data_IF_359773739379
#
_entry.id   IF_359773739379
#
_cell.length_a   1.000
_cell.length_b   1.000
_cell.length_c   1.000
_cell.angle_alpha   90.00
_cell.angle_beta   90.00
_cell.angle_gamma   90.00
#
_symmetry.space_group_name_H-M   'P 1'
#
loop_
_entity.id
_entity.type
_entity.pdbx_description
1 polymer ?
#
# COMPACT_ATOMS: atom_id res chain seq x y z
N UNK A 1 20.42 -3.86 7.37
CA UNK A 1 21.18 -4.96 8.37
C UNK A 1 19.39 -5.78 8.66
N UNK A 2 18.99 -4.73 9.85
CA UNK A 2 17.72 -5.92 10.33
C UNK A 2 16.17 -6.02 9.46
N UNK A 3 16.28 -5.30 9.02
CA UNK A 3 14.92 -5.00 8.17
C UNK A 3 15.23 -6.39 6.58
N UNK A 4 16.22 -6.05 6.23
CA UNK A 4 17.19 -7.25 5.10
C UNK A 4 17.00 -8.60 5.88
N UNK A 5 17.22 -9.08 6.79
CA UNK A 5 17.27 -10.12 7.32
C UNK A 5 16.20 -10.78 7.46
N UNK A 6 14.97 -9.80 8.38
CA UNK A 6 13.64 -10.06 7.92
C UNK A 6 12.72 -10.17 6.72
N UNK A 7 13.17 -9.33 6.04
CA UNK A 7 12.66 -9.86 4.43
C UNK A 7 13.12 -10.80 3.76
N UNK A 8 14.43 -11.10 4.10
CA UNK A 8 15.38 -12.41 3.48
C UNK A 8 14.25 -13.95 4.12
N UNK A 9 14.02 -13.62 5.75
CA UNK A 9 13.48 -14.59 6.56
C UNK A 9 12.09 -15.09 5.93
N UNK A 10 10.76 -13.72 5.76
CA UNK A 10 9.85 -13.56 5.11
C UNK A 10 9.45 -14.64 3.97
N UNK A 11 10.34 -14.11 2.79
CA UNK A 11 10.42 -14.89 1.50
C UNK A 11 11.08 -16.41 1.98
N UNK A 12 11.66 -16.90 2.56
CA UNK A 12 12.29 -18.18 2.79
C UNK A 12 11.08 -18.74 3.84
N UNK A 13 10.54 -18.10 4.53
CA UNK A 13 9.20 -18.93 5.35
C UNK A 13 8.31 -18.95 4.11
N UNK A 14 7.70 -18.16 3.42
CA UNK A 14 6.81 -18.39 2.43
C UNK A 14 7.35 -19.16 0.91
N UNK A 15 8.33 -19.57 0.53
CA UNK A 15 9.22 -20.21 0.36
C UNK A 15 9.22 -22.14 0.41
N UNK A 16 9.34 -22.02 1.69
CA UNK A 16 9.09 -23.44 2.02
C UNK A 16 8.20 -23.79 2.73
N UNK A 17 7.29 -23.16 2.62
CA UNK A 17 5.57 -23.15 3.15
C UNK A 17 5.29 -24.38 1.53
N UNK A 18 4.69 -25.37 1.90
CA UNK A 18 3.98 -26.71 1.10
C UNK A 18 2.57 -25.56 -0.19
N UNK A 19 1.73 -24.75 0.70
CA UNK A 19 0.80 -23.83 -0.08
C UNK A 19 1.36 -23.14 -1.02
N UNK A 20 2.00 -22.12 -0.80
CA UNK A 20 2.75 -21.45 -1.81
C UNK A 20 3.97 -22.03 -2.47
N UNK A 21 4.05 -23.26 -2.28
CA UNK A 21 5.25 -23.29 -3.41
C UNK A 21 3.96 -24.50 -4.45
N UNK A 22 3.24 -25.06 -4.22
CA UNK A 22 1.50 -25.65 -4.87
C UNK A 22 1.31 -24.25 -6.10
N UNK A 23 1.30 -23.13 -5.31
CA UNK A 23 0.86 -22.02 -5.67
C UNK A 23 1.68 -21.40 -7.01
N UNK A 24 3.10 -21.90 -6.85
CA UNK A 24 4.25 -21.66 -7.80
C UNK A 24 5.63 -20.26 -7.18
N UNK A 25 5.15 -19.89 -5.66
CA UNK A 25 5.76 -18.97 -5.77
C UNK A 25 7.14 -18.65 -6.33
N UNK A 26 7.28 -17.79 -6.41
CA UNK A 26 8.50 -16.59 -7.37
C UNK A 26 8.81 -15.73 -7.09
N UNK A 27 10.02 -15.74 -6.09
CA UNK A 27 10.92 -14.58 -5.52
C UNK A 27 11.89 -14.00 -5.90
N UNK A 28 12.45 -15.04 -7.46
CA UNK A 28 13.95 -14.65 -7.74
C UNK A 28 13.06 -12.84 -8.81
N UNK A 29 14.39 -12.05 -9.55
CA UNK A 29 14.44 -11.34 -10.45
C UNK A 29 13.62 -11.68 -11.38
N UNK A 30 12.45 -10.99 -12.10
CA UNK A 30 11.45 -10.66 -12.83
C UNK A 30 11.95 -9.83 -14.02
N UNK A 31 11.97 -9.77 -15.42
CA UNK A 31 12.69 -8.94 -16.13
C UNK A 31 11.23 -7.65 -16.41
N UNK A 32 12.37 -6.52 -16.44
CA UNK A 32 11.37 -5.22 -16.32
C UNK A 32 10.77 -5.26 -14.70
N UNK A 33 10.54 -5.84 -13.95
CA UNK A 33 9.72 -5.59 -12.44
C UNK A 33 10.90 -5.62 -11.50
N UNK A 34 11.03 -3.97 -10.94
CA UNK A 34 11.87 -3.50 -10.16
C UNK A 34 11.60 -4.15 -8.41
N UNK A 35 10.42 -4.23 -8.23
CA UNK A 35 9.82 -4.79 -7.19
C UNK A 35 8.96 -6.00 -7.41
N UNK A 36 8.55 -6.77 -5.50
CA UNK A 36 7.37 -7.53 -5.69
C UNK A 36 6.78 -6.65 -4.79
N UNK A 37 5.41 -7.73 -4.50
CA UNK A 37 4.78 -7.17 -3.35
C UNK A 37 3.95 -7.80 -2.73
N UNK A 38 4.19 -8.00 -0.74
CA UNK A 38 3.53 -9.15 -0.02
C UNK A 38 2.67 -7.98 0.07
N UNK A 39 1.69 -8.97 0.63
CA UNK A 39 0.69 -8.49 1.45
C UNK A 39 -0.19 -9.80 2.55
N UNK A 40 0.38 -9.09 3.87
CA UNK A 40 -0.05 -9.61 4.98
C UNK A 40 -1.74 -9.01 5.31
N UNK A 41 -2.57 -9.91 4.62
CA UNK A 41 -3.90 -9.80 4.99
C UNK A 41 -4.65 -9.14 6.24
N UNK A 42 -3.85 -10.60 7.11
CA UNK A 42 -4.24 -10.99 8.76
C UNK A 42 -3.86 -9.81 9.79
N UNK A 43 -2.53 -8.80 9.07
CA UNK A 43 -1.98 -7.90 9.58
C UNK A 43 -1.85 -6.30 9.05
N UNK A 44 -2.94 -6.42 7.93
CA UNK A 44 -3.43 -4.97 7.40
C UNK A 44 -2.49 -4.63 6.82
N UNK A 45 -1.08 -4.88 6.27
CA UNK A 45 0.05 -4.43 5.59
C UNK A 45 0.96 -5.29 4.75
N UNK A 46 0.79 -4.14 3.80
CA UNK A 46 1.79 -4.27 2.59
C UNK A 46 3.10 -4.14 2.26
N UNK A 47 4.00 -4.73 2.41
CA UNK A 47 5.16 -4.92 1.87
C UNK A 47 5.79 -4.77 0.73
N UNK A 48 6.56 -3.52 -0.31
CA UNK A 48 7.42 -3.45 -1.28
C UNK A 48 8.93 -4.08 -0.71
N UNK A 49 8.95 -5.24 -2.10
CA UNK A 49 10.26 -5.51 -1.91
C UNK A 49 11.32 -5.26 -3.07
N UNK A 50 12.27 -4.81 -2.80
CA UNK A 50 13.51 -4.81 -4.27
C UNK A 50 14.40 -5.85 -3.67
N UNK A 51 15.36 -5.92 -4.85
CA UNK A 51 16.42 -7.38 -5.02
C UNK A 51 17.20 -6.99 -4.41
N UNK A 52 17.23 -7.72 -3.87
CA UNK A 52 19.20 -8.09 -3.17
C UNK A 52 20.08 -8.21 -3.82
N UNK A 53 21.30 -8.47 -3.75
CA UNK A 53 22.60 -8.85 -4.80
C UNK A 53 22.83 -10.11 -5.12
N UNK A 54 21.89 -10.91 -4.36
CA UNK A 54 21.26 -12.44 -5.15
C UNK A 54 20.58 -12.43 -6.39
N UNK A 55 19.74 -10.92 -6.74
CA UNK A 55 18.81 -11.69 -7.69
C UNK A 55 17.63 -12.03 -7.26
N UNK A 56 17.09 -11.77 -5.94
CA UNK A 56 16.16 -11.63 -4.70
C UNK A 56 15.30 -10.98 -4.28
N UNK A 57 13.78 -11.15 -4.24
CA UNK A 57 12.49 -9.81 -4.05
C UNK A 57 13.01 -10.14 -2.06
N UNK A 58 13.71 -9.68 -1.47
CA UNK A 58 14.36 -10.20 -0.69
C UNK A 58 14.30 -8.75 0.61
N UNK A 59 14.34 -7.45 -0.18
CA UNK A 59 15.22 -6.30 0.35
C UNK A 59 13.99 -5.46 0.35
N UNK A 60 13.58 -5.16 1.68
CA UNK A 60 11.74 -4.45 2.09
C UNK A 60 12.10 -3.04 1.98
N UNK A 61 11.62 -2.66 0.85
CA UNK A 61 11.69 -1.18 0.46
C UNK A 61 11.16 -0.01 0.94
N UNK A 62 9.61 -0.23 1.53
CA UNK A 62 9.17 0.43 2.01
C UNK A 62 7.21 -0.43 2.59
N UNK A 63 6.93 -0.30 3.25
CA UNK A 63 5.70 -0.79 4.01
C UNK A 63 4.60 0.08 3.99
N UNK A 64 3.00 -0.22 3.70
CA UNK A 64 1.88 1.00 3.57
C UNK A 64 1.05 -0.38 4.31
N UNK A 65 0.13 0.73 5.30
CA UNK A 65 -1.05 0.48 5.60
C UNK A 65 -2.26 -0.22 4.73
N UNK A 66 -3.26 -1.18 5.05
CA UNK A 66 -3.75 -1.28 3.71
C UNK A 66 -5.09 -2.18 4.87
N UNK A 67 -6.39 -2.52 4.28
CA UNK A 67 -7.48 -2.96 4.57
C UNK A 67 -8.11 -3.95 3.99
N UNK A 68 -7.39 -4.94 3.89
CA UNK A 68 -8.39 -6.37 2.94
C UNK A 68 -9.29 -6.67 3.57
N UNK A 69 -9.99 -7.99 3.16
CA UNK A 69 -11.25 -8.75 3.62
C UNK A 69 -10.40 -10.01 3.57
N UNK A 70 -11.56 -11.08 4.48
CA UNK A 70 -11.03 -12.44 4.45
C UNK A 70 -11.81 -13.28 3.17
N UNK A 71 -12.41 -12.46 2.09
CA UNK A 71 -12.30 -12.85 0.77
C UNK A 71 -11.07 -12.82 -0.17
N UNK A 72 -10.30 -11.99 0.37
CA UNK A 72 -8.91 -12.07 -0.92
C UNK A 72 -7.91 -13.46 -0.67
N UNK A 73 -8.13 -13.96 -1.45
CA UNK A 73 -7.51 -15.34 -2.36
C UNK A 73 -5.79 -14.89 -1.33
N UNK A 74 -5.29 -15.97 -0.40
CA UNK A 74 -4.36 -16.30 -0.59
C UNK A 74 -3.69 -16.54 -1.81
N UNK A 75 -2.70 -16.63 -1.74
CA UNK A 75 -1.26 -17.49 -3.20
C UNK A 75 -0.22 -16.09 -3.80
N UNK A 76 -0.42 -16.64 -5.03
CA UNK A 76 1.02 -15.84 -5.89
C UNK A 76 0.50 -15.04 -7.32
N UNK A 77 0.75 -14.22 -7.08
CA UNK A 77 -0.38 -13.56 -8.69
C UNK A 77 0.76 -12.71 -9.28
N UNK A 78 0.41 -12.14 -10.32
CA UNK A 78 0.88 -11.38 -11.07
C UNK A 78 -0.42 -9.95 -11.79
N UNK A 79 0.00 -8.71 -11.61
CA UNK A 79 -0.90 -7.51 -11.69
C UNK A 79 -1.03 -7.88 -13.67
N UNK A 80 -2.38 -7.77 -13.64
CA UNK A 80 -2.41 -7.72 -15.09
C UNK A 80 -2.94 -6.38 -15.85
N UNK A 81 -3.48 -5.51 -14.97
CA UNK A 81 -4.32 -4.37 -15.62
C UNK A 81 -4.52 -3.07 -14.47
N UNK A 82 -3.91 -1.75 -15.05
CA UNK A 82 -4.42 -0.83 -14.20
C UNK A 82 -5.43 0.00 -14.58
N UNK A 83 -6.14 0.74 -13.57
CA UNK A 83 -6.87 1.70 -14.09
C UNK A 83 -6.97 3.03 -13.48
N UNK A 84 -7.12 4.27 -14.01
CA UNK A 84 -7.03 5.33 -13.33
C UNK A 84 -8.73 5.42 -12.44
N UNK A 85 -9.51 5.22 -12.87
CA UNK A 85 -11.10 5.11 -12.08
C UNK A 85 -11.50 3.81 -12.31
N UNK A 86 -12.00 3.21 -11.22
CA UNK A 86 -12.82 1.90 -11.50
C UNK A 86 -13.92 1.41 -10.81
N UNK A 87 -15.12 1.18 -11.55
CA UNK A 87 -16.36 1.02 -10.25
C UNK A 87 -15.90 -0.89 -9.45
N UNK A 88 -15.91 -0.21 -8.14
CA UNK A 88 -15.91 -1.24 -7.20
C UNK A 88 -17.17 -2.19 -6.94
N UNK A 89 -17.44 -3.30 -6.17
CA UNK A 89 -18.45 -3.67 -5.37
C UNK A 89 -19.73 -2.91 -5.00
N UNK A 90 -20.42 -2.56 -5.07
CA UNK A 90 -21.73 -0.95 -5.20
C UNK A 90 -21.49 0.01 -5.91
N UNK A 91 -22.44 1.00 -5.83
CA UNK A 91 -21.83 2.14 -6.59
C UNK A 91 -20.49 2.73 -6.00
N UNK A 92 -19.60 2.52 -5.96
CA UNK A 92 -18.68 2.87 -5.45
C UNK A 92 -17.23 3.30 -6.35
N UNK A 93 -16.44 3.77 -5.97
CA UNK A 93 -15.41 4.08 -7.15
C UNK A 93 -13.80 4.11 -6.13
N UNK A 94 -12.93 3.13 -6.92
CA UNK A 94 -11.26 3.77 -6.13
C UNK A 94 -10.49 4.37 -7.18
N UNK A 95 -9.83 5.60 -6.89
CA UNK A 95 -8.87 6.67 -7.49
C UNK A 95 -7.79 5.36 -7.70
N UNK A 96 -7.01 4.94 -8.87
CA UNK A 96 -6.24 4.84 -9.05
C UNK A 96 -6.37 3.29 -8.72
N UNK A 97 -6.19 2.19 -9.70
CA UNK A 97 -6.47 0.53 -8.98
C UNK A 97 -5.75 -0.20 -9.87
N UNK A 98 -4.98 -1.17 -9.41
CA UNK A 98 -4.08 -2.29 -10.08
C UNK A 98 -4.85 -3.57 -9.85
N UNK A 99 -5.41 -4.71 -10.66
CA UNK A 99 -5.53 -5.63 -10.48
C UNK A 99 -4.69 -6.38 -9.70
N UNK A 100 -5.04 -7.13 -8.97
CA UNK A 100 -4.38 -8.72 -8.70
C UNK A 100 -4.61 -9.57 -9.09
N UNK A 101 -6.14 -10.08 -9.15
CA UNK A 101 -6.77 -11.58 -9.41
C UNK A 101 -8.19 -11.12 -9.53
N UNK A 102 -8.38 -11.95 -10.63
CA UNK A 102 -10.12 -11.58 -10.88
C UNK A 102 -10.74 -10.24 -10.89
N UNK A 103 -11.40 -10.11 -9.72
CA UNK A 103 -12.46 -9.17 -9.10
C UNK A 103 -11.14 -8.32 -8.56
N UNK A 104 -10.35 -8.99 -7.70
CA UNK A 104 -9.65 -8.13 -6.94
C UNK A 104 -8.27 -7.34 -6.81
N UNK A 105 -8.69 -6.17 -6.15
CA UNK A 105 -7.40 -5.05 -7.00
C UNK A 105 -6.46 -4.28 -5.30
N UNK A 106 -5.82 -4.18 -5.35
CA UNK A 106 -5.09 -2.32 -4.91
C UNK A 106 -5.70 -1.56 -5.64
N UNK A 107 -6.61 -0.50 -4.51
CA UNK A 107 -6.75 0.40 -5.36
C UNK A 107 -7.23 1.30 -2.98
N UNK A 108 -7.61 2.61 -3.93
CA UNK A 108 -7.96 3.62 -2.60
C UNK A 108 -9.09 2.95 -1.80
N UNK A 109 -9.19 3.92 -0.58
CA UNK A 109 -10.05 3.80 -0.13
C UNK A 109 -11.48 4.03 -0.91
N UNK A 110 -12.81 3.20 -0.65
CA UNK A 110 -13.92 4.08 -2.23
C UNK A 110 -13.84 5.46 -2.09
N UNK A 111 -14.39 5.75 -2.88
CA UNK A 111 -15.26 7.11 -3.34
C UNK A 111 -16.68 6.47 -3.86
N UNK A 112 -17.46 7.88 -3.51
CA UNK A 112 -19.04 7.93 -3.79
C UNK A 112 -19.26 8.06 -5.35
N UNK A 113 -18.06 8.74 -5.63
CA UNK A 113 -18.48 9.28 -7.50
C UNK A 113 -16.81 9.49 -7.61
N UNK A 114 -16.83 9.32 -8.99
CA UNK A 114 -15.23 9.53 -9.45
C UNK A 114 -14.59 10.45 -9.59
N UNK A 115 -14.90 11.64 -7.99
CA UNK A 115 -14.24 12.79 -8.00
C UNK A 115 -13.61 12.80 -6.74
N UNK A 116 -12.46 13.51 -6.64
CA UNK A 116 -11.26 13.11 -5.52
C UNK A 116 -11.32 13.84 -4.25
N UNK A 117 -12.95 14.60 -4.26
CA UNK A 117 -13.34 15.53 -3.00
C UNK A 117 -14.46 14.62 -2.25
N UNK A 118 -14.52 13.44 -3.00
CA UNK A 118 -16.20 12.49 -2.36
C UNK A 118 -15.78 11.55 -1.39
N UNK A 119 -14.43 11.07 -1.10
CA UNK A 119 -14.03 10.34 -0.56
C UNK A 119 -15.13 9.48 0.77
N UNK A 120 -15.47 8.09 1.05
CA UNK A 120 -15.44 7.24 2.04
C UNK A 120 -15.40 7.58 3.33
N UNK A 121 -15.76 8.67 3.94
CA UNK A 121 -14.66 8.88 5.28
C UNK A 121 -14.72 8.12 5.81
N UNK A 122 -16.09 7.67 6.65
CA UNK A 122 -16.32 6.22 7.21
C UNK A 122 -15.31 5.04 6.75
N UNK A 123 -15.41 4.87 5.42
CA UNK A 123 -14.78 3.54 5.37
C UNK A 123 -12.86 3.94 5.48
N UNK A 124 -12.32 5.25 5.29
CA UNK A 124 -11.26 6.03 5.56
C UNK A 124 -10.90 5.64 6.88
N UNK A 125 -11.15 6.27 7.98
CA UNK A 125 -11.54 5.83 9.16
C UNK A 125 -11.07 4.30 9.85
N UNK A 126 -11.59 3.36 8.74
CA UNK A 126 -11.30 1.63 9.07
C UNK A 126 -9.87 1.30 8.50
N UNK A 127 -9.24 1.92 7.37
CA UNK A 127 -8.04 1.66 7.35
C UNK A 127 -7.17 0.91 8.39
N UNK A 128 -6.45 0.32 7.92
CA UNK A 128 -5.84 -0.44 9.33
C UNK A 128 -6.54 -1.75 9.54
N UNK A 129 -7.98 -1.89 9.32
CA UNK A 129 -8.82 -3.36 9.65
C UNK A 129 -9.35 -4.22 8.21
N UNK A 130 -9.94 -5.00 9.01
CA UNK A 130 -10.71 -5.55 8.03
C UNK A 130 -11.77 -5.22 7.42
N UNK A 131 -11.92 -4.24 6.38
CA UNK A 131 -12.81 -3.70 6.15
C UNK A 131 -13.26 -3.74 4.64
N UNK A 132 -12.62 -4.60 4.28
CA UNK A 132 -13.06 -4.78 2.55
C UNK A 132 -13.65 -6.02 2.64
N UNK A 133 -14.67 -5.87 1.17
CA UNK A 133 -15.21 -7.22 0.68
C UNK A 133 -14.04 -7.85 -0.10
N UNK A 134 -12.67 -7.92 0.31
CA UNK A 134 -11.40 -8.88 -0.54
C UNK A 134 -10.49 -7.55 -1.24
N UNK A 135 -10.55 -6.46 -1.54
CA UNK A 135 -10.01 -5.94 -2.07
C UNK A 135 -8.91 -5.18 -1.11
N UNK A 136 -7.47 -5.18 -1.74
CA UNK A 136 -6.78 -4.64 -1.06
C UNK A 136 -6.93 -2.51 -0.85
N UNK A 137 -7.50 -1.80 -0.14
CA UNK A 137 -7.64 -0.33 0.23
C UNK A 137 -6.69 -0.44 0.49
N UNK A 138 -6.19 0.94 0.48
CA UNK A 138 -5.03 2.14 0.65
C UNK A 138 -5.01 3.28 0.52
N UNK A 139 -4.41 4.38 0.83
CA UNK A 139 -4.11 5.91 0.83
C UNK A 139 -3.61 6.14 -0.77
N UNK A 140 -4.30 7.01 -0.55
CA UNK A 140 -4.08 7.87 -2.37
C UNK A 140 -2.57 7.89 -2.85
N UNK A 141 -1.64 8.42 -1.77
CA UNK A 141 0.18 8.20 -2.61
C UNK A 141 0.48 6.21 -2.27
N UNK A 142 -0.35 5.90 -1.35
CA UNK A 142 0.38 4.64 -1.44
C UNK A 142 -0.20 3.74 -3.06
N UNK A 143 -1.37 3.99 -3.20
CA UNK A 143 -1.90 2.93 -4.56
C UNK A 143 -1.24 3.89 -5.55
N UNK A 144 -0.63 5.14 -5.74
CA UNK A 144 -0.96 5.83 -6.75
C UNK A 144 0.85 5.53 -7.03
N UNK A 145 1.43 5.17 -5.48
CA UNK A 145 3.02 4.91 -5.64
C UNK A 145 3.19 3.33 -6.33
N UNK A 146 2.27 2.31 -6.13
CA UNK A 146 2.34 1.19 -6.55
C UNK A 146 2.09 1.43 -8.22
N UNK A 147 0.80 2.10 -8.10
CA UNK A 147 0.19 2.24 -9.91
C UNK A 147 1.69 2.72 -10.89
N UNK A 148 2.61 4.18 -10.16
CA UNK A 148 3.71 4.46 -10.95
C UNK A 148 4.82 3.49 -11.19
N UNK A 149 5.38 2.75 -10.20
CA UNK A 149 6.46 1.98 -9.97
C UNK A 149 6.21 1.17 -10.15
N UNK A 150 5.38 -0.04 -10.13
CA UNK A 150 5.19 -1.59 -10.30
C UNK A 150 4.61 -1.55 -11.43
N UNK A 151 5.37 -1.95 -12.39
CA UNK A 151 4.98 -2.43 -14.06
C UNK A 151 3.75 -3.45 -14.12
N UNK A 152 3.12 -3.55 -15.25
CA UNK A 152 2.38 -4.53 -15.05
C UNK A 152 3.11 -6.05 -15.11
N UNK A 153 2.46 -6.90 -14.66
CA UNK A 153 3.32 -8.71 -14.16
C UNK A 153 3.91 -8.22 -13.26
N UNK A 154 4.21 -6.97 -12.16
CA UNK A 154 4.66 -7.22 -10.98
C UNK A 154 3.78 -8.21 -10.03
N UNK A 155 4.72 -9.16 -9.47
CA UNK A 155 4.56 -10.28 -8.93
C UNK A 155 4.36 -9.99 -7.17
N UNK A 156 2.62 -10.31 -6.54
CA UNK A 156 2.40 -10.11 -5.60
C UNK A 156 2.08 -11.92 -4.93
N UNK A 157 2.38 -11.92 -3.99
CA UNK A 157 1.81 -13.20 -2.29
C UNK A 157 1.05 -12.02 -1.27
N UNK A 158 0.30 -13.09 -1.21
CA UNK A 158 -0.81 -12.46 -0.29
C UNK A 158 -0.97 -13.55 0.36
N UNK A 159 -0.70 -13.69 1.83
CA UNK A 159 -0.23 -14.37 3.36
C UNK A 159 -1.55 -13.57 4.24
N UNK A 160 -1.38 -14.64 5.32
CA UNK A 160 -1.79 -14.51 6.71
C UNK A 160 -0.68 -14.80 7.32
N UNK A 161 -0.30 -13.58 8.60
CA UNK A 161 0.34 -13.83 9.73
C UNK A 161 -0.11 -12.56 11.00
N UNK A 162 -0.88 -12.54 12.01
CA UNK A 162 -1.58 -11.60 12.73
C UNK A 162 -0.21 -11.78 13.62
N UNK A 163 0.33 -12.32 14.05
CA UNK A 163 1.86 -11.88 15.14
C UNK A 163 2.73 -11.32 14.36
N UNK A 164 2.86 -11.20 13.07
CA UNK A 164 4.36 -10.67 12.31
C UNK A 164 3.45 -9.46 11.24
N UNK A 165 3.56 -8.34 11.78
CA UNK A 165 2.53 -7.55 10.26
C UNK A 165 3.74 -7.17 9.09
N UNK A 166 4.82 -7.76 9.34
CA UNK A 166 6.05 -8.10 8.38
C UNK A 166 7.35 -7.79 8.74
N UNK A 167 8.46 -7.46 7.74
CA UNK A 167 9.85 -7.25 8.31
C UNK A 167 10.05 -5.54 8.64
N UNK A 168 9.39 -4.75 8.38
CA UNK A 168 9.10 -3.20 8.69
C UNK A 168 8.33 -2.46 9.52
N UNK A 169 7.57 -3.46 10.29
CA UNK A 169 6.23 -3.78 11.30
C UNK A 169 5.22 -2.97 10.02
N UNK A 170 3.44 -2.78 11.16
CA UNK A 170 2.44 -2.32 10.61
C UNK A 170 2.92 -0.46 10.21
N UNK A 171 2.69 0.11 9.53
CA UNK A 171 2.47 1.34 9.62
C UNK A 171 1.29 1.88 10.44
N UNK A 172 1.45 3.12 10.82
CA UNK A 172 0.06 4.30 11.31
C UNK A 172 -1.11 4.27 10.03
N UNK A 173 -1.80 4.74 11.11
CA UNK A 173 -2.95 5.33 10.10
C UNK A 173 -3.59 6.65 10.06
N UNK A 174 -4.46 7.19 9.30
CA UNK A 174 -4.60 8.88 9.35
C UNK A 174 -5.66 9.11 9.82
N UNK A 175 -6.57 9.65 10.80
CA UNK A 175 -7.82 9.97 10.98
C UNK A 175 -8.70 11.21 10.52
N UNK A 176 -9.45 11.00 9.76
CA UNK A 176 -10.56 12.08 9.59
C UNK A 176 -11.51 12.67 10.13
N UNK A 177 -11.75 13.39 10.58
CA UNK A 177 -12.90 14.19 11.44
C UNK A 177 -14.08 14.08 10.33
N UNK A 178 -15.66 13.55 10.22
CA UNK A 178 -16.16 13.21 10.03
C UNK A 178 -17.12 14.14 9.74
N UNK A 179 -16.78 15.33 10.98
CA UNK A 179 -18.09 16.68 11.02
C UNK A 179 -17.06 17.70 10.22
N UNK A 180 -15.67 18.02 9.46
CA UNK A 180 -14.91 18.72 8.84
C UNK A 180 -15.21 18.60 7.51
N UNK A 181 -16.93 19.03 6.99
CA UNK A 181 -17.29 19.10 5.55
C UNK A 181 -16.40 19.84 4.59
N UNK A 182 -15.28 20.54 5.04
CA UNK A 182 -13.98 21.66 4.34
C UNK A 182 -13.18 20.24 4.09
N UNK A 183 -12.94 19.22 4.94
CA UNK A 183 -12.41 18.36 4.55
C UNK A 183 -12.33 16.72 4.40
N UNK A 184 -12.97 16.58 4.85
CA UNK A 184 -13.51 15.04 4.99
C UNK A 184 -13.66 14.34 3.37
N UNK A 185 -13.87 14.98 2.81
CA UNK A 185 -14.44 14.30 1.19
C UNK A 185 -12.61 13.99 0.55
N UNK A 186 -11.70 14.69 0.74
CA UNK A 186 -10.48 14.31 0.92
C UNK A 186 -9.63 13.04 1.33
N UNK A 187 -9.19 12.15 0.65
CA UNK A 187 -7.82 11.83 0.95
C UNK A 187 -6.44 13.03 1.37
N UNK A 188 -6.12 12.62 2.67
CA UNK A 188 -5.33 13.91 3.08
C UNK A 188 -4.20 13.56 2.54
N UNK A 189 -3.99 12.81 1.75
CA UNK A 189 -2.32 12.44 0.98
C UNK A 189 -2.69 12.60 -0.87
N UNK A 190 -4.25 12.87 -0.92
CA UNK A 190 -4.27 12.93 -2.19
C UNK A 190 -3.27 14.46 -2.91
N UNK A 191 -2.66 14.49 -3.62
CA UNK A 191 -1.72 15.02 -4.17
C UNK A 191 -2.25 16.21 -5.01
N UNK A 192 -3.54 16.62 -5.10
CA UNK A 192 -4.39 17.41 -5.99
C UNK A 192 -4.29 18.73 -5.49
N UNK A 193 -3.74 19.77 -6.31
CA UNK A 193 -3.90 21.03 -5.50
C UNK A 193 -4.76 21.76 -4.87
N UNK A 194 -6.37 21.34 -5.80
CA UNK A 194 -7.39 21.56 -4.43
C UNK A 194 -7.48 21.08 -3.13
N UNK A 195 -7.09 20.14 -2.54
CA UNK A 195 -6.75 19.26 -1.43
C UNK A 195 -6.75 20.22 -0.48
N UNK A 196 -7.64 20.59 0.50
CA UNK A 196 -7.19 21.32 1.39
C UNK A 196 -6.84 20.93 2.91
N UNK A 197 -6.13 19.60 2.49
CA UNK A 197 -4.96 19.32 4.02
C UNK A 197 -3.89 19.56 3.61
N UNK A 198 -3.12 20.21 4.90
CA UNK A 198 -1.94 20.21 4.85
C UNK A 198 -1.02 19.31 4.22
N UNK A 199 0.09 19.96 3.40
CA UNK A 199 0.78 18.83 2.69
C UNK A 199 1.61 18.46 3.54
N UNK A 200 1.73 18.57 5.25
CA UNK A 200 2.43 17.66 5.98
C UNK A 200 1.47 16.27 5.85
N UNK A 201 0.52 16.02 4.66
CA UNK A 201 -0.61 14.59 5.09
C UNK A 201 0.14 13.54 3.53
N UNK A 202 0.83 14.77 2.88
CA UNK A 202 0.67 13.80 1.14
C UNK A 202 1.80 12.52 1.37
N UNK A 203 2.74 12.38 2.09
CA UNK A 203 3.64 11.05 2.33
C UNK A 203 3.18 9.93 2.54
N UNK A 204 1.79 9.96 3.64
CA UNK A 204 0.98 8.95 4.14
C UNK A 204 1.94 8.76 5.01
N UNK A 205 1.66 7.10 6.00
CA UNK A 205 1.97 6.94 7.16
C UNK A 205 3.18 5.84 6.55
N UNK A 206 3.53 5.51 5.14
CA UNK A 206 4.46 4.26 5.07
C UNK A 206 5.61 4.66 5.71
N UNK A 207 6.01 3.78 6.04
CA UNK A 207 7.57 3.24 6.66
C UNK A 207 8.60 2.87 5.49
N UNK A 208 9.48 3.93 4.85
CA UNK A 208 10.63 3.58 3.96
C UNK A 208 11.76 3.21 4.55
N UNK A 209 12.67 2.43 3.64
CA UNK A 209 14.11 2.53 3.92
C UNK A 209 14.85 3.38 3.63
N UNK A 210 15.79 3.76 3.94
CA UNK A 210 16.95 4.67 3.59
C UNK A 210 17.11 4.93 2.14
N UNK A 211 17.20 3.57 0.87
CA UNK A 211 16.69 3.79 -0.63
C UNK A 211 15.48 3.90 -1.01
N UNK A 212 14.32 4.24 -0.26
CA UNK A 212 13.14 4.55 -0.54
C UNK A 212 13.13 5.97 -0.42
N UNK A 213 13.44 6.60 0.62
CA UNK A 213 14.23 7.72 0.75
C UNK A 213 14.83 8.25 -0.26
N UNK A 214 16.06 7.83 -0.48
CA UNK A 214 17.20 8.45 -1.60
C UNK A 214 16.03 8.70 -2.85
N UNK A 215 15.69 7.62 -3.33
CA UNK A 215 14.92 7.73 -4.45
C UNK A 215 13.62 8.53 -4.30
N UNK A 216 12.75 8.89 -3.25
CA UNK A 216 12.25 10.03 -3.00
C UNK A 216 12.62 10.90 -3.26
N UNK A 217 13.91 11.47 -2.46
CA UNK A 217 14.17 12.80 -2.67
C UNK A 217 14.32 13.08 -4.18
N UNK A 218 15.06 12.01 -5.13
CA UNK A 218 15.85 12.62 -6.08
C UNK A 218 14.61 12.54 -6.96
N UNK A 219 13.76 11.75 -6.98
CA UNK A 219 12.37 12.08 -7.56
C UNK A 219 11.33 13.64 -7.17
N UNK A 220 11.86 13.70 -6.46
CA UNK A 220 11.29 15.81 -6.20
C UNK A 220 12.83 16.54 -6.96
N UNK A 221 13.65 16.67 -6.62
CA UNK A 221 14.62 16.92 -7.15
C UNK A 221 14.56 16.97 -8.75
N UNK A 222 14.49 15.77 -9.55
CA UNK A 222 14.50 15.89 -10.96
C UNK A 222 13.02 15.87 -11.53
N UNK A 223 12.18 16.20 -10.40
CA UNK A 223 10.65 16.69 -10.97
C UNK A 223 9.71 15.87 -11.23
N UNK A 224 9.94 14.48 -11.45
CA UNK A 224 9.39 13.25 -11.67
C UNK A 224 8.25 13.07 -10.56
N UNK A 225 8.58 13.37 -9.37
CA UNK A 225 7.16 13.31 -8.57
C UNK A 225 6.00 14.84 -8.38
N UNK A 226 6.80 15.76 -9.09
CA UNK A 226 5.93 16.85 -8.49
C UNK A 226 4.69 17.05 -8.99
N UNK A 227 4.16 17.58 -8.20
CA UNK A 227 2.26 17.27 -8.15
C UNK A 227 1.84 16.22 -8.34
N UNK A 228 2.43 15.09 -7.38
CA UNK A 228 2.00 13.33 -7.52
C UNK A 228 2.02 12.74 -6.03
N UNK A 229 3.26 12.95 -5.20
CA UNK A 229 3.41 12.66 -4.21
C UNK A 229 4.20 13.95 -3.39
N UNK A 230 4.15 14.01 -2.44
CA UNK A 230 4.37 15.35 -1.94
C UNK A 230 4.89 15.36 -0.24
N UNK A 231 6.30 15.88 0.32
CA UNK A 231 6.69 15.32 1.63
C UNK A 231 5.41 15.70 3.11
N UNK A 232 6.00 14.61 4.18
CA UNK A 232 5.60 14.48 5.55
C UNK A 232 6.14 13.65 6.34
N UNK A 233 6.62 14.07 7.65
CA UNK A 233 7.54 13.14 8.59
C UNK A 233 6.70 12.11 9.13
N UNK A 234 5.18 12.06 8.70
CA UNK A 234 4.30 10.94 9.35
C UNK A 234 5.38 9.43 9.28
N UNK A 235 6.09 9.18 8.81
CA UNK A 235 6.87 8.00 8.59
C UNK A 235 6.42 6.45 9.98
N UNK A 236 5.92 5.80 9.30
CA UNK A 236 5.06 5.18 10.37
C UNK A 236 3.56 5.78 11.45
N UNK A 237 4.20 6.53 11.96
CA UNK A 237 2.88 7.30 13.12
C UNK A 237 1.80 7.51 12.70
N UNK A 238 1.24 7.19 13.26
CA UNK A 238 -0.54 7.48 13.14
C UNK A 238 -1.10 9.06 13.96
N UNK A 239 -2.00 9.04 13.20
CA UNK A 239 -3.20 10.21 13.56
C UNK A 239 -4.12 10.02 14.36
N UNK A 240 -4.43 8.45 14.44
CA UNK A 240 -5.53 8.26 14.85
C UNK A 240 -5.27 8.28 16.30
N UNK A 241 -6.23 8.96 17.38
CA UNK A 241 -5.73 8.42 18.15
C UNK A 241 -6.56 7.45 19.64
N UNK A 242 -7.12 6.38 18.11
CA UNK A 242 -7.86 5.58 19.07
C UNK A 242 -7.06 4.22 18.96
N UNK A 243 -6.07 4.33 17.85
CA UNK A 243 -5.06 3.49 17.70
C UNK A 243 -3.95 3.39 19.03
N UNK A 244 -3.26 2.12 19.30
CA UNK A 244 -2.16 2.31 20.66
C UNK A 244 -1.05 2.50 20.06
N UNK A 245 -0.01 3.16 20.76
CA UNK A 245 1.36 3.33 20.59
C UNK A 245 2.03 4.52 19.54
N UNK A 246 0.22 5.75 19.73
CA UNK A 246 0.63 6.38 18.41
C UNK A 246 0.56 7.80 19.02
N UNK A 247 2.08 8.06 19.14
CA UNK A 247 2.15 9.96 18.62
C UNK A 247 3.04 10.08 17.79
N UNK A 248 3.55 10.78 16.88
CA UNK A 248 4.44 11.72 16.66
C UNK A 248 4.96 13.11 17.24
#
# INVERSE_FOLDING_TARGET
ALWDERGKALMEQLAADEFYQSEGLKYSAKDGCPYMIAVNRAASTVTVLALDDEGNYTKPYMAMVCSGGADTPLGFFATPVNYDWRLLAGPSYGQYATRIWDSYLFHTVPYYSQHKDDIEYDQFNQLGTQASLGCIRLLVCDVKWIYDNCPIGTRVVIYDNADDPGPMGKPGTIYTDPTDESKRGWDPTDPDSANPWDAAFRSGTAIRSEAAWNEWNDAQNDGRWNGSINPTDLQGWSTDSSVEGTRG
#
